data_IF_439693183856
#
_entry.id   IF_439693183856
#
_cell.length_a   1.000
_cell.length_b   1.000
_cell.length_c   1.000
_cell.angle_alpha   90.00
_cell.angle_beta   90.00
_cell.angle_gamma   90.00
#
_symmetry.space_group_name_H-M   'P 1'
#
loop_
_entity.id
_entity.type
_entity.pdbx_description
1 polymer ?
#
# COMPACT_ATOMS: atom_id res chain seq x y z
N UNK A 1 56.34 -72.58 -25.56
CA UNK A 1 55.45 -73.30 -25.24
C UNK A 1 54.78 -72.21 -23.74
N UNK A 2 53.61 -71.84 -24.22
CA UNK A 2 52.46 -71.22 -23.33
C UNK A 2 53.23 -69.68 -22.77
N UNK A 3 52.49 -68.51 -22.58
CA UNK A 3 50.70 -68.05 -22.69
C UNK A 3 50.62 -66.69 -22.97
N UNK A 4 49.94 -66.10 -23.47
CA UNK A 4 49.21 -65.02 -23.85
C UNK A 4 48.97 -63.78 -22.48
N UNK A 5 48.95 -62.72 -22.47
CA UNK A 5 48.23 -61.89 -21.81
C UNK A 5 47.51 -60.77 -22.32
N UNK A 6 46.60 -60.57 -23.57
CA UNK A 6 45.81 -59.24 -23.45
C UNK A 6 45.81 -58.71 -22.07
N UNK A 7 46.28 -57.18 -22.30
CA UNK A 7 45.57 -56.26 -21.28
C UNK A 7 44.85 -55.16 -22.38
N UNK A 8 43.58 -55.18 -22.33
CA UNK A 8 42.90 -54.38 -22.29
C UNK A 8 42.82 -53.01 -21.34
N UNK A 9 42.78 -52.24 -22.41
CA UNK A 9 43.05 -50.91 -21.63
C UNK A 9 41.61 -49.87 -21.91
N UNK A 10 41.08 -50.32 -20.73
CA UNK A 10 39.91 -49.39 -20.32
C UNK A 10 39.82 -47.69 -20.48
N UNK A 11 39.76 -46.71 -20.97
CA UNK A 11 39.42 -46.09 -21.16
C UNK A 11 39.00 -45.23 -19.52
N UNK A 12 39.35 -44.66 -18.76
CA UNK A 12 38.99 -43.83 -17.21
C UNK A 12 38.04 -43.17 -17.93
N UNK A 13 36.89 -43.10 -17.74
CA UNK A 13 35.47 -41.72 -17.96
C UNK A 13 35.82 -41.02 -16.51
N UNK A 14 35.96 -39.84 -16.70
CA UNK A 14 36.18 -38.62 -16.14
C UNK A 14 34.82 -37.86 -16.25
N UNK A 15 33.96 -37.98 -15.47
CA UNK A 15 32.52 -37.54 -15.35
C UNK A 15 32.79 -36.32 -14.32
N UNK A 16 33.13 -34.79 -15.35
CA UNK A 16 32.82 -33.32 -14.96
C UNK A 16 31.31 -33.54 -14.27
N UNK A 17 31.90 -33.56 -13.23
CA UNK A 17 30.42 -32.78 -12.45
C UNK A 17 30.50 -31.17 -12.14
N UNK A 18 29.98 -30.72 -13.19
CA UNK A 18 29.68 -29.22 -13.15
C UNK A 18 28.76 -29.00 -12.00
N UNK A 19 29.27 -28.49 -11.39
CA UNK A 19 28.27 -27.97 -10.24
C UNK A 19 27.77 -27.05 -10.39
N UNK A 20 27.11 -26.34 -11.23
CA UNK A 20 26.13 -24.95 -11.41
C UNK A 20 26.31 -24.35 -9.98
N UNK A 21 27.40 -23.34 -9.99
CA UNK A 21 26.82 -22.06 -9.11
C UNK A 21 25.94 -21.38 -9.66
N UNK A 22 24.90 -22.05 -8.85
CA UNK A 22 23.62 -20.95 -9.11
C UNK A 22 24.13 -19.61 -7.81
N UNK A 23 24.73 -18.80 -8.52
CA UNK A 23 24.03 -17.36 -8.16
C UNK A 23 22.85 -17.12 -8.00
N UNK A 24 22.28 -17.65 -6.90
CA UNK A 24 21.13 -16.27 -6.25
C UNK A 24 21.17 -15.02 -6.64
N UNK A 25 20.77 -14.62 -7.81
CA UNK A 25 21.02 -12.49 -7.99
C UNK A 25 20.07 -12.59 -7.01
N UNK A 26 20.22 -11.41 -6.33
CA UNK A 26 19.18 -10.88 -5.97
C UNK A 26 18.33 -10.81 -6.64
N UNK A 27 16.51 -11.19 -6.35
CA UNK A 27 15.80 -10.93 -6.87
C UNK A 27 15.63 -9.11 -6.32
N UNK A 28 15.80 -8.29 -7.15
CA UNK A 28 15.59 -6.74 -7.38
C UNK A 28 13.59 -6.71 -7.70
N UNK A 29 12.87 -6.38 -6.72
CA UNK A 29 11.83 -6.44 -6.68
C UNK A 29 11.61 -5.46 -8.32
N UNK A 30 10.51 -6.48 -9.04
CA UNK A 30 9.93 -6.10 -9.96
C UNK A 30 9.47 -4.66 -10.25
N UNK A 31 9.83 -3.01 -10.07
CA UNK A 31 9.30 -2.31 -9.39
C UNK A 31 9.72 -1.97 -8.24
N UNK A 32 10.58 -2.00 -7.47
CA UNK A 32 10.71 -1.33 -6.18
C UNK A 32 10.22 0.15 -5.83
N UNK A 33 9.41 0.48 -4.81
CA UNK A 33 9.43 1.84 -4.41
C UNK A 33 10.15 2.44 -4.56
N UNK A 34 10.05 4.08 -4.87
CA UNK A 34 11.23 5.13 -3.74
C UNK A 34 10.10 5.38 -2.75
N UNK A 35 10.92 6.72 -2.42
CA UNK A 35 11.10 7.60 -1.36
C UNK A 35 9.21 8.31 -0.92
N UNK A 36 8.39 7.62 -0.67
CA UNK A 36 7.18 8.25 -0.24
C UNK A 36 6.25 7.46 -1.36
N UNK A 37 6.30 6.27 -2.46
CA UNK A 37 5.59 5.88 -3.09
C UNK A 37 4.92 5.01 -2.27
N UNK A 38 5.53 4.16 -1.28
CA UNK A 38 5.05 3.07 -0.42
C UNK A 38 5.15 4.02 0.95
N UNK A 39 4.06 4.24 1.93
CA UNK A 39 4.21 5.05 2.93
C UNK A 39 3.74 3.82 4.37
N UNK A 40 4.03 4.00 5.61
CA UNK A 40 3.11 4.07 6.81
C UNK A 40 1.68 4.42 6.53
N UNK A 41 0.90 3.75 6.88
CA UNK A 41 -0.70 4.06 6.83
C UNK A 41 -1.40 4.33 8.15
N UNK A 42 -1.51 2.64 8.34
CA UNK A 42 -2.02 2.55 9.74
C UNK A 42 -0.89 2.07 11.11
N UNK A 43 -0.63 1.68 12.10
CA UNK A 43 -0.34 1.17 12.81
C UNK A 43 -0.65 0.70 14.66
N UNK A 44 -0.98 -0.41 15.31
CA UNK A 44 -1.47 -0.58 16.08
C UNK A 44 0.14 -1.07 17.16
N UNK A 45 0.51 -0.42 18.07
CA UNK A 45 1.74 -0.80 19.07
C UNK A 45 1.47 -1.05 19.97
N UNK A 46 0.35 -0.83 20.75
CA UNK A 46 0.10 -1.76 21.94
C UNK A 46 -1.43 -2.69 21.95
N UNK A 47 -0.72 -3.75 21.55
CA UNK A 47 -1.97 -5.07 21.51
C UNK A 47 -1.27 -6.00 21.61
N UNK A 48 -1.78 -7.13 21.23
CA UNK A 48 -1.55 -8.57 21.76
C UNK A 48 -0.96 -9.10 20.90
N UNK A 49 -1.43 -8.63 19.32
CA UNK A 49 -0.70 -8.78 17.86
C UNK A 49 -0.72 -7.31 17.36
N UNK A 50 1.24 -7.12 17.79
CA UNK A 50 1.02 -5.70 16.84
C UNK A 50 1.24 -5.36 15.63
N UNK A 51 0.81 -4.76 14.63
CA UNK A 51 1.00 -4.30 13.70
C UNK A 51 1.36 -2.97 12.67
N UNK A 52 1.97 -2.88 11.60
CA UNK A 52 2.04 -2.13 10.73
C UNK A 52 1.34 -1.92 8.94
N UNK A 53 0.72 -1.28 8.73
CA UNK A 53 0.11 -0.98 7.32
C UNK A 53 0.83 -0.12 6.43
N UNK A 54 1.27 -0.94 5.06
CA UNK A 54 1.80 -0.41 4.43
C UNK A 54 0.62 0.52 3.39
N UNK A 55 0.84 1.40 3.04
CA UNK A 55 -0.55 1.90 1.29
C UNK A 55 0.69 2.34 0.24
N UNK A 56 0.18 1.78 -0.82
CA UNK A 56 0.91 1.93 -2.01
C UNK A 56 0.38 3.35 -2.36
N UNK A 57 0.50 4.73 -2.82
CA UNK A 57 0.04 5.88 -3.29
C UNK A 57 0.13 5.80 -4.42
N UNK A 58 0.84 4.99 -4.88
CA UNK A 58 0.71 5.06 -6.82
C UNK A 58 -0.60 4.67 -7.65
N UNK A 59 -0.46 4.88 -8.55
CA UNK A 59 -1.29 3.49 -9.91
C UNK A 59 -1.16 2.55 -10.29
N UNK A 60 0.45 2.22 -10.13
CA UNK A 60 1.02 0.72 -10.10
C UNK A 60 1.29 -0.19 -9.11
N UNK A 61 1.63 -1.49 -9.59
CA UNK A 61 1.72 -2.39 -8.46
C UNK A 61 3.06 -2.30 -8.55
N UNK A 62 3.72 -2.14 -6.91
CA UNK A 62 5.07 -2.02 -6.39
C UNK A 62 5.50 -3.37 -5.66
N UNK A 63 6.83 -4.25 -6.05
CA UNK A 63 7.25 -4.78 -5.32
C UNK A 63 8.19 -4.42 -3.65
N UNK A 64 7.81 -4.82 -2.99
CA UNK A 64 7.98 -4.19 -1.74
C UNK A 64 8.96 -5.90 -1.59
N UNK A 65 9.58 -6.52 -1.85
CA UNK A 65 10.17 -7.68 -0.99
C UNK A 65 11.45 -7.04 -1.16
N UNK A 66 11.86 -7.65 0.51
CA UNK A 66 13.27 -7.85 0.98
C UNK A 66 12.99 -6.01 1.47
N UNK A 67 12.25 -5.21 1.60
CA UNK A 67 12.35 -3.65 2.28
C UNK A 67 11.80 -4.48 4.01
N UNK A 68 11.91 -3.21 4.86
CA UNK A 68 11.95 -3.06 6.20
C UNK A 68 11.24 -2.97 6.95
N UNK A 69 10.75 -3.28 7.93
CA UNK A 69 9.90 -2.21 8.88
C UNK A 69 11.30 -2.63 10.13
N UNK A 70 11.32 -0.93 10.97
CA UNK A 70 12.08 -0.88 11.91
C UNK A 70 11.89 -0.14 13.08
N UNK A 71 11.98 -0.23 14.37
CA UNK A 71 11.29 0.34 15.68
C UNK A 71 12.30 1.64 15.73
N UNK A 72 12.86 1.76 15.61
CA UNK A 72 14.27 2.62 15.99
C UNK A 72 15.67 3.23 14.82
N UNK A 73 16.34 4.03 14.82
CA UNK A 73 17.60 4.11 14.00
C UNK A 73 18.43 3.91 14.98
N UNK A 74 19.34 2.56 14.28
CA UNK A 74 20.44 1.85 15.08
C UNK A 74 20.20 1.41 16.37
N UNK A 75 19.10 1.02 16.80
CA UNK A 75 18.66 0.77 18.39
C UNK A 75 17.34 -0.44 18.20
N UNK A 76 17.10 -0.56 19.34
CA UNK A 76 15.86 -1.09 19.44
C UNK A 76 16.07 -2.83 19.05
N UNK A 77 14.93 -3.35 18.67
CA UNK A 77 14.65 -4.20 17.69
C UNK A 77 15.62 -4.96 16.87
N UNK A 78 16.38 -5.91 15.89
CA UNK A 78 16.18 -6.18 14.64
C UNK A 78 15.17 -5.80 13.75
N UNK A 79 15.42 -4.99 12.38
CA UNK A 79 14.51 -4.84 11.66
C UNK A 79 13.77 -6.06 11.18
N UNK A 80 12.58 -5.59 10.44
CA UNK A 80 11.83 -7.14 9.79
C UNK A 80 11.52 -7.20 8.64
N UNK A 81 12.11 -8.06 8.15
CA UNK A 81 12.25 -8.30 6.38
C UNK A 81 11.05 -8.14 6.45
N UNK A 82 10.28 -7.35 4.97
CA UNK A 82 9.17 -8.00 4.05
C UNK A 82 9.54 -9.01 3.45
N UNK A 83 8.80 -10.11 3.42
CA UNK A 83 9.19 -11.53 2.59
C UNK A 83 9.00 -11.11 1.29
N UNK A 84 9.66 -12.39 0.51
CA UNK A 84 10.20 -12.33 -1.17
C UNK A 84 8.79 -12.34 -1.70
N UNK A 85 8.76 -11.98 -2.76
CA UNK A 85 7.20 -11.91 -3.54
C UNK A 85 5.90 -10.70 -3.04
N UNK A 86 6.12 -10.38 -2.42
CA UNK A 86 5.40 -9.12 -1.47
C UNK A 86 5.27 -8.24 -2.69
N UNK A 87 3.87 -8.01 -3.30
CA UNK A 87 3.52 -6.58 -3.99
C UNK A 87 2.62 -6.50 -3.65
N UNK A 88 2.25 -4.75 -3.16
CA UNK A 88 1.50 -3.96 -3.27
C UNK A 88 0.61 -3.80 -4.55
N UNK A 89 -0.86 -3.90 -4.66
CA UNK A 89 -1.30 -3.46 -6.27
C UNK A 89 -1.26 -1.46 -5.70
N UNK A 90 -1.65 -1.31 -6.69
CA UNK A 90 -2.35 -0.04 -6.91
C UNK A 90 -3.19 0.55 -6.05
N UNK A 91 -3.01 1.51 -5.30
CA UNK A 91 -3.95 1.99 -3.75
C UNK A 91 -3.98 0.68 -3.27
N UNK A 92 -3.14 -0.53 -3.02
CA UNK A 92 -3.63 -1.32 -2.36
C UNK A 92 -2.45 -0.89 -0.99
N UNK A 93 -2.95 -2.00 0.18
CA UNK A 93 -2.52 -2.60 1.19
C UNK A 93 -1.41 -3.42 1.93
N UNK A 94 -0.58 -3.87 2.46
CA UNK A 94 0.51 -4.35 2.80
C UNK A 94 0.31 -4.14 4.62
N UNK A 95 0.14 -5.70 5.29
CA UNK A 95 0.00 -5.73 7.16
C UNK A 95 1.35 -6.65 6.91
N UNK A 96 1.62 -5.73 7.85
CA UNK A 96 2.77 -6.59 8.52
C UNK A 96 2.73 -6.68 10.12
N UNK A 97 2.56 -8.02 10.94
CA UNK A 97 1.88 -8.02 12.17
C UNK A 97 3.27 -8.66 13.02
N UNK A 98 3.42 -8.08 14.49
CA UNK A 98 4.93 -8.27 15.62
C UNK A 98 4.10 -9.08 16.85
N UNK A 99 4.79 -9.64 17.15
CA UNK A 99 4.60 -9.53 19.29
C UNK A 99 5.64 -9.14 19.64
N UNK A 100 5.62 -8.13 20.48
CA UNK A 100 6.53 -7.15 21.14
C UNK A 100 7.61 -6.63 20.70
N UNK A 101 7.30 -5.50 19.32
CA UNK A 101 8.32 -4.91 18.53
C UNK A 101 8.34 -4.08 18.99
N UNK A 102 7.09 -3.11 18.83
CA UNK A 102 6.94 -1.82 18.96
C UNK A 102 6.91 -1.46 20.20
N UNK A 103 7.23 -0.33 20.63
CA UNK A 103 7.05 -0.16 22.68
C UNK A 103 5.70 0.96 22.45
N UNK A 104 5.23 0.56 23.62
CA UNK A 104 3.63 1.03 24.15
C UNK A 104 4.48 2.15 24.26
N UNK A 105 5.26 3.00 24.99
CA UNK A 105 5.53 4.11 25.91
C UNK A 105 6.51 4.83 24.88
N UNK A 106 6.07 4.71 23.56
CA UNK A 106 6.69 5.85 22.50
C UNK A 106 7.82 5.20 21.95
N UNK A 107 8.25 5.01 20.40
CA UNK A 107 8.58 4.47 19.37
C UNK A 107 8.67 5.24 18.43
N UNK A 108 9.73 4.82 17.40
CA UNK A 108 9.79 4.92 15.90
C UNK A 108 8.83 4.14 15.22
N UNK A 109 8.46 4.09 13.86
CA UNK A 109 7.74 3.30 13.17
C UNK A 109 8.61 3.69 11.73
N UNK A 110 9.06 2.99 11.14
CA UNK A 110 9.94 2.95 9.77
C UNK A 110 10.13 2.17 8.85
N UNK A 111 9.83 2.60 7.84
CA UNK A 111 9.61 2.02 6.17
C UNK A 111 11.26 2.20 5.47
N UNK A 112 11.60 1.05 5.13
CA UNK A 112 13.57 1.15 4.94
C UNK A 112 13.85 0.34 4.05
N UNK A 113 14.72 0.94 3.12
CA UNK A 113 15.33 0.19 1.87
C UNK A 113 15.71 -1.40 2.34
N UNK A 114 15.87 -2.13 1.49
CA UNK A 114 16.89 -3.42 1.27
C UNK A 114 18.19 -3.54 1.73
N UNK A 115 18.42 -1.74 1.86
CA UNK A 115 20.42 -1.84 2.08
C UNK A 115 20.38 -1.55 3.47
N UNK A 116 18.98 -0.98 4.21
CA UNK A 116 18.47 -0.44 5.88
C UNK A 116 19.52 0.87 6.22
N UNK A 117 19.87 1.74 4.90
CA UNK A 117 20.50 2.99 5.15
C UNK A 117 19.56 3.74 4.09
N UNK A 118 18.18 3.70 3.64
CA UNK A 118 17.53 4.74 3.10
C UNK A 118 16.46 4.80 3.99
N UNK A 119 15.63 5.72 4.64
CA UNK A 119 14.10 5.66 4.55
C UNK A 119 13.22 5.87 3.80
N UNK A 120 12.42 5.44 3.57
CA UNK A 120 11.40 5.65 2.83
C UNK A 120 10.12 5.84 3.43
N UNK A 121 9.57 6.15 4.36
CA UNK A 121 8.68 6.88 5.28
C UNK A 121 9.07 6.67 6.65
N UNK A 122 8.54 7.40 7.38
CA UNK A 122 8.70 7.19 8.97
C UNK A 122 7.88 8.00 9.73
N UNK A 123 7.43 7.30 11.61
CA UNK A 123 6.76 8.33 11.83
C UNK A 123 7.49 8.28 13.43
N UNK A 124 7.07 9.13 14.21
CA UNK A 124 7.24 8.65 15.97
C UNK A 124 6.06 9.08 16.37
N UNK A 125 5.83 8.29 17.70
CA UNK A 125 4.90 8.09 18.72
C UNK A 125 5.37 8.45 19.87
N UNK A 126 4.66 8.67 21.06
CA UNK A 126 4.95 9.55 22.62
C UNK A 126 4.43 8.32 23.14
N UNK A 127 3.33 7.74 23.03
CA UNK A 127 2.51 6.52 23.78
C UNK A 127 1.15 5.79 22.81
N UNK A 128 1.28 4.90 23.26
CA UNK A 128 -0.23 3.88 22.09
C UNK A 128 -1.25 3.14 23.28
N UNK A 129 -2.44 4.38 23.13
CA UNK A 129 -3.68 3.43 24.18
C UNK A 129 -4.09 1.84 23.47
N UNK A 130 -4.06 0.90 24.43
CA UNK A 130 -4.21 -0.38 23.85
C UNK A 130 -5.45 -0.47 22.24
N UNK A 131 -5.13 -1.22 21.70
CA UNK A 131 -5.85 -1.61 20.94
C UNK A 131 -6.39 -0.24 19.84
N UNK A 132 -5.62 0.89 20.07
CA UNK A 132 -5.91 2.06 19.77
C UNK A 132 -4.97 1.91 18.10
N UNK A 133 -5.30 2.33 17.07
CA UNK A 133 -4.47 2.84 15.92
C UNK A 133 -3.96 3.81 16.06
N UNK A 134 -2.70 4.40 15.20
CA UNK A 134 -2.28 5.81 14.65
C UNK A 134 -2.24 5.44 13.51
N UNK A 135 -3.11 6.56 12.69
CA UNK A 135 -3.59 6.37 10.93
C UNK A 135 -3.38 7.58 10.32
N UNK A 136 -3.21 7.34 9.21
CA UNK A 136 -3.39 8.48 7.95
C UNK A 136 -4.66 8.78 7.67
N UNK A 137 -5.31 10.30 7.43
CA UNK A 137 -6.21 10.59 6.58
C UNK A 137 -5.99 11.79 5.90
N UNK A 138 -6.33 11.29 4.73
CA UNK A 138 -6.83 10.24 4.46
C UNK A 138 -5.45 9.28 3.98
N UNK A 139 -5.64 8.01 3.18
CA UNK A 139 -4.81 7.19 3.44
C UNK A 139 -3.70 7.94 2.42
N UNK A 140 -2.60 7.47 3.18
CA UNK A 140 -1.12 7.74 2.66
C UNK A 140 -0.80 9.51 2.91
N UNK A 141 -1.96 10.51 3.41
CA UNK A 141 -1.84 11.82 3.86
C UNK A 141 -1.74 12.11 4.87
N UNK A 142 -1.95 12.41 5.74
CA UNK A 142 -1.76 13.21 6.85
C UNK A 142 -1.51 12.51 7.66
N UNK A 143 -1.45 12.22 9.28
CA UNK A 143 -0.61 11.66 10.42
C UNK A 143 -2.42 11.99 11.38
N UNK A 144 -3.45 11.39 11.43
CA UNK A 144 -4.43 11.64 12.26
C UNK A 144 -3.96 12.68 13.41
N UNK A 145 -4.44 13.49 14.41
CA UNK A 145 -3.83 14.14 15.55
C UNK A 145 -4.18 13.42 16.61
N UNK A 146 -5.27 12.62 16.89
CA UNK A 146 -5.07 11.34 17.35
C UNK A 146 -5.17 10.11 17.36
N UNK A 147 -5.64 8.52 18.05
CA UNK A 147 -5.63 7.73 17.89
C UNK A 147 -6.87 7.30 17.42
N UNK A 148 -7.15 6.04 16.96
CA UNK A 148 -8.33 5.84 16.35
C UNK A 148 -8.74 4.58 17.38
N UNK A 149 -9.97 4.21 17.91
CA UNK A 149 -10.74 3.15 18.55
C UNK A 149 -10.97 2.39 17.37
N UNK A 150 -11.20 2.57 16.42
CA UNK A 150 -11.25 1.57 15.06
C UNK A 150 -10.53 1.30 14.11
N UNK A 151 -9.30 0.41 14.63
CA UNK A 151 -8.59 0.33 13.58
C UNK A 151 -8.60 -0.56 12.40
N UNK A 152 -8.18 0.07 11.02
CA UNK A 152 -9.27 -0.76 9.91
C UNK A 152 -8.06 -1.29 8.92
N UNK A 153 -7.22 -2.57 9.81
CA UNK A 153 -6.61 -2.98 9.16
C UNK A 153 -6.40 -3.86 7.74
N UNK A 154 -5.60 -3.65 6.80
CA UNK A 154 -6.06 -4.07 5.21
C UNK A 154 -7.11 -3.69 4.34
N UNK A 155 -7.49 -2.49 5.15
CA UNK A 155 -8.73 -1.51 4.48
C UNK A 155 -8.38 -0.23 4.65
N UNK A 156 -9.14 0.58 3.51
CA UNK A 156 -9.17 2.31 3.65
C UNK A 156 -9.08 2.89 5.41
N UNK A 157 -8.38 3.85 5.64
CA UNK A 157 -8.78 5.09 7.21
C UNK A 157 -10.08 5.26 7.32
N UNK A 158 -10.37 5.70 8.10
CA UNK A 158 -11.36 6.85 8.13
C UNK A 158 -11.43 7.98 7.33
N UNK A 159 -12.31 8.14 6.65
CA UNK A 159 -11.79 9.42 5.71
C UNK A 159 -10.99 9.36 4.59
N UNK A 160 -10.78 7.98 4.18
CA UNK A 160 -9.65 7.34 3.35
C UNK A 160 -10.04 6.65 2.09
N UNK A 161 -10.42 7.54 1.56
CA UNK A 161 -10.39 7.12 -0.20
C UNK A 161 -8.54 7.50 -0.44
N UNK A 162 -7.98 7.43 -1.27
CA UNK A 162 -6.47 7.98 -1.77
C UNK A 162 -7.42 9.50 -1.58
N UNK A 163 -5.87 10.28 -1.34
CA UNK A 163 -6.49 12.10 -1.63
C UNK A 163 -6.73 12.19 -2.70
N UNK A 164 -8.02 12.92 -3.23
CA UNK A 164 -8.71 13.09 -4.64
C UNK A 164 -8.30 13.66 -5.63
N UNK A 165 -7.28 14.00 -6.29
CA UNK A 165 -6.75 14.40 -6.77
C UNK A 165 -7.49 15.54 -7.97
N UNK A 166 -6.95 16.40 -8.62
CA UNK A 166 -7.85 16.75 -9.99
C UNK A 166 -7.38 15.83 -11.08
N UNK A 167 -8.39 14.95 -11.83
CA UNK A 167 -8.52 14.25 -12.94
C UNK A 167 -8.57 13.03 -12.29
N UNK A 168 -8.74 12.55 -10.68
CA UNK A 168 -9.09 10.90 -10.04
C UNK A 168 -10.34 10.79 -10.48
N UNK A 169 -11.26 11.90 -10.12
CA UNK A 169 -12.83 11.51 -10.74
C UNK A 169 -13.01 12.77 -11.36
N UNK A 170 -13.68 12.72 -12.98
CA UNK A 170 -13.76 13.09 -14.30
C UNK A 170 -15.69 12.72 -13.80
N UNK A 171 -15.88 14.09 -14.64
CA UNK A 171 -17.67 13.81 -15.18
C UNK A 171 -17.67 12.86 -16.31
N UNK A 172 -18.25 12.26 -16.69
CA UNK A 172 -18.00 11.09 -17.46
C UNK A 172 -19.22 11.72 -18.00
N UNK A 173 -20.33 11.45 -18.16
CA UNK A 173 -21.66 12.11 -18.88
C UNK A 173 -22.43 12.80 -17.84
N UNK A 174 -23.37 13.99 -18.17
CA UNK A 174 -24.38 14.37 -17.68
C UNK A 174 -25.82 14.69 -18.82
N UNK A 175 -26.70 14.77 -18.36
CA UNK A 175 -28.08 14.68 -18.86
C UNK A 175 -28.79 16.23 -17.84
N UNK A 176 -28.83 17.55 -18.80
CA UNK A 176 -29.12 18.36 -18.23
C UNK A 176 -31.02 18.90 -19.18
N UNK A 177 -31.32 19.84 -18.24
CA UNK A 177 -32.76 20.35 -19.30
C UNK A 177 -33.38 18.97 -19.93
N UNK A 178 -33.81 18.44 -18.64
CA UNK A 178 -34.86 16.90 -18.93
C UNK A 178 -35.61 16.51 -17.56
N UNK A 179 -36.69 15.86 -17.85
CA UNK A 179 -37.87 15.22 -16.71
C UNK A 179 -36.65 14.75 -15.02
N UNK A 180 -35.69 13.95 -16.01
CA UNK A 180 -34.61 13.25 -14.89
C UNK A 180 -33.47 14.07 -15.59
N UNK A 181 -32.74 14.49 -14.46
CA UNK A 181 -31.49 15.39 -14.67
C UNK A 181 -30.05 14.78 -13.70
N UNK A 182 -29.31 14.26 -14.35
CA UNK A 182 -27.90 13.69 -13.44
C UNK A 182 -26.62 13.58 -14.15
N UNK A 183 -25.81 13.16 -13.37
CA UNK A 183 -24.41 13.06 -13.56
C UNK A 183 -23.45 12.19 -12.86
N UNK A 184 -22.62 11.57 -14.12
CA UNK A 184 -21.87 10.58 -13.96
C UNK A 184 -20.84 10.99 -13.62
N UNK A 185 -19.89 9.88 -12.58
CA UNK A 185 -19.12 10.05 -12.26
C UNK A 185 -18.06 9.01 -12.38
N UNK A 186 -16.52 9.31 -13.39
CA UNK A 186 -15.88 8.38 -13.31
C UNK A 186 -14.45 8.00 -12.70
N UNK A 187 -14.33 7.38 -11.91
CA UNK A 187 -12.71 6.81 -11.31
C UNK A 187 -11.90 6.86 -12.11
N UNK A 188 -10.71 7.36 -12.45
CA UNK A 188 -9.61 7.11 -13.74
C UNK A 188 -8.76 6.67 -12.80
N UNK A 189 -8.56 6.34 -11.77
CA UNK A 189 -7.36 5.76 -11.05
C UNK A 189 -7.68 4.11 -10.97
N UNK A 190 -5.96 3.25 -10.74
CA UNK A 190 -6.78 1.50 -10.49
C UNK A 190 -6.42 1.61 -9.12
N UNK A 191 -7.08 2.36 -8.35
CA UNK A 191 -8.09 2.18 -7.02
C UNK A 191 -9.38 2.38 -6.54
N UNK A 192 -10.00 1.62 -5.47
CA UNK A 192 -11.39 2.79 -5.03
C UNK A 192 -11.34 3.94 -4.17
N UNK A 193 -12.27 5.05 -5.18
CA UNK A 193 -12.11 6.26 -4.28
C UNK A 193 -13.23 6.27 -3.61
N UNK A 194 -13.32 7.12 -2.13
CA UNK A 194 -13.93 7.96 -1.24
C UNK A 194 -14.69 8.70 -1.67
N UNK A 195 -15.81 9.63 -2.63
CA UNK A 195 -15.77 10.60 -2.80
C UNK A 195 -17.25 11.49 -1.59
N UNK A 196 -16.83 10.38 -0.74
CA UNK A 196 -18.12 11.23 0.51
C UNK A 196 -17.84 12.46 0.77
N UNK A 197 -18.96 13.14 0.68
CA UNK A 197 -18.57 14.62 0.84
C UNK A 197 -18.10 15.24 0.21
N UNK A 198 -17.65 15.13 -1.07
CA UNK A 198 -17.56 15.84 -2.58
C UNK A 198 -19.00 17.07 -2.88
N UNK A 199 -19.04 18.11 -3.61
CA UNK A 199 -19.81 18.49 -3.82
C UNK A 199 -20.14 18.83 -5.99
N UNK A 200 -20.96 18.57 -6.30
CA UNK A 200 -21.63 18.64 -7.59
C UNK A 200 -22.22 20.04 -7.91
N UNK A 201 -21.27 21.05 -8.71
CA UNK A 201 -21.90 22.52 -8.81
C UNK A 201 -22.12 23.01 -9.87
N UNK A 202 -23.50 23.54 -10.07
CA UNK A 202 -23.73 24.02 -11.76
C UNK A 202 -23.13 25.45 -11.96
N UNK A 203 -22.64 26.34 -10.71
CA UNK A 203 -21.67 27.64 -11.49
C UNK A 203 -21.20 27.94 -10.61
N UNK A 204 -19.54 27.73 -10.60
CA UNK A 204 -19.07 28.49 -9.52
C UNK A 204 -19.24 29.44 -9.25
N UNK A 205 -19.59 29.66 -7.73
CA UNK A 205 -20.11 31.18 -7.26
C UNK A 205 -21.53 31.95 -7.81
N UNK A 206 -22.54 31.07 -8.34
CA UNK A 206 -23.49 31.49 -8.69
C UNK A 206 -24.82 30.14 -8.57
N UNK A 207 -25.62 30.32 -9.87
CA UNK A 207 -26.30 29.64 -9.78
C UNK A 207 -27.42 28.64 -8.27
N UNK A 208 -27.66 27.18 -8.42
CA UNK A 208 -27.90 26.65 -7.12
C UNK A 208 -27.16 26.02 -6.10
N UNK A 209 -27.28 25.65 -5.15
CA UNK A 209 -26.63 25.24 -4.38
C UNK A 209 -25.83 24.17 -4.16
N UNK A 210 -24.47 24.15 -4.33
CA UNK A 210 -23.58 22.83 -4.43
C UNK A 210 -24.80 21.46 -3.71
N UNK A 211 -24.84 20.64 -4.68
CA UNK A 211 -25.27 19.19 -4.18
C UNK A 211 -24.00 18.32 -3.52
N UNK A 212 -24.07 18.10 -2.29
CA UNK A 212 -23.36 17.10 -1.07
C UNK A 212 -23.32 15.27 -2.32
N UNK A 213 -22.41 14.63 -2.20
CA UNK A 213 -22.37 13.91 -2.33
C UNK A 213 -22.75 13.06 -0.73
N UNK A 214 -23.47 12.08 -1.41
CA UNK A 214 -23.45 11.35 0.21
C UNK A 214 -22.76 10.48 0.93
N UNK A 215 -22.95 10.30 2.32
CA UNK A 215 -21.76 9.62 3.11
C UNK A 215 -21.41 8.37 2.83
N UNK A 216 -20.45 7.68 2.67
CA UNK A 216 -19.91 6.61 2.54
C UNK A 216 -20.28 5.84 1.09
N UNK A 217 -19.99 6.80 0.10
CA UNK A 217 -19.81 7.07 -1.33
C UNK A 217 -18.49 6.21 -1.85
N UNK A 218 -18.48 5.40 -2.46
CA UNK A 218 -17.04 4.92 -2.85
C UNK A 218 -17.45 4.55 -4.04
N UNK A 219 -16.27 5.22 -5.39
CA UNK A 219 -16.20 4.47 -6.67
C UNK A 219 -15.07 3.72 -6.75
N UNK A 220 -15.62 2.19 -7.26
CA UNK A 220 -14.43 1.01 -7.59
C UNK A 220 -13.32 1.53 -8.43
N UNK A 221 -12.23 1.37 -8.92
CA UNK A 221 -11.23 1.25 -9.76
C UNK A 221 -11.67 1.44 -11.28
N UNK A 222 -11.58 2.43 -11.80
CA UNK A 222 -12.24 2.25 -13.11
C UNK A 222 -14.07 2.03 -13.28
N UNK A 223 -14.53 2.61 -11.95
CA UNK A 223 -15.85 2.21 -11.82
C UNK A 223 -16.51 4.02 -11.70
N UNK A 224 -17.86 3.54 -11.90
CA UNK A 224 -18.94 4.84 -12.59
C UNK A 224 -19.58 4.92 -10.92
N UNK A 225 -20.21 6.52 -10.95
CA UNK A 225 -21.32 6.52 -9.76
C UNK A 225 -21.96 7.53 -10.33
N UNK A 226 -23.53 7.24 -10.22
CA UNK A 226 -24.51 8.39 -10.74
C UNK A 226 -24.76 9.47 -9.56
N UNK A 227 -25.23 10.44 -9.68
CA UNK A 227 -26.02 11.03 -8.86
C UNK A 227 -27.16 11.61 -9.63
N UNK A 228 -28.73 11.64 -9.05
CA UNK A 228 -29.39 12.23 -9.67
C UNK A 228 -29.79 13.79 -8.89
N UNK A 229 -30.05 14.57 -9.74
CA UNK A 229 -30.03 15.96 -9.70
C UNK A 229 -31.61 16.28 -10.03
N UNK A 230 -32.07 15.78 -10.19
CA UNK A 230 -34.10 16.35 -10.77
C UNK A 230 -35.19 16.64 -9.85
N UNK A 231 -34.01 16.78 -8.42
CA UNK A 231 -35.07 17.79 -7.38
C UNK A 231 -34.09 19.25 -7.14
N UNK A 232 -33.33 19.12 -7.89
CA UNK A 232 -32.30 19.98 -7.82
C UNK A 232 -31.80 21.71 -8.32
N UNK A 233 -32.29 21.23 -9.72
CA UNK A 233 -31.52 22.17 -11.00
C UNK A 233 -33.58 22.85 -11.58
#
# INVERSE_FOLDING_TARGET
MLMSKNRLLFPALLTVLVMLLSTVSPVFAANPPNPGDVVINEYVANATTEWVELYNTTGSDLDISGFYIDDIASGGGAPKVIPASTIISAGGYYVMTFSSFLNNGGDDVRFIDPTQTVVHDSTSYTSSTADYSWYRSPDGGSWSPSESSSPTQGSANPGGGPSINPGDVVINEYVANSATEWVELYNTTGSALDISGYYIDDIAGGGGAPQAIPASTTIPAGGFYTLDLSNYL
#
